data_IF_413140083559
#
_entry.id   IF_413140083559
#
_cell.length_a   1.000
_cell.length_b   1.000
_cell.length_c   1.000
_cell.angle_alpha   90.00
_cell.angle_beta   90.00
_cell.angle_gamma   90.00
#
_symmetry.space_group_name_H-M   'P 1'
#
loop_
_entity.id
_entity.type
_entity.pdbx_description
1 polymer ?
#
# COMPACT_ATOMS: atom_id res chain seq x y z
N UNK A 1 10.26 -1.49 24.78
CA UNK A 1 9.78 -0.58 25.64
C UNK A 1 9.14 0.79 24.82
N UNK A 2 7.85 0.97 24.41
CA UNK A 2 7.16 1.67 23.72
C UNK A 2 6.89 3.25 24.65
N UNK A 3 6.74 4.12 24.44
CA UNK A 3 6.03 5.48 25.14
C UNK A 3 4.77 5.63 24.46
N UNK A 4 3.51 4.65 25.53
CA UNK A 4 2.06 4.42 25.05
C UNK A 4 1.31 5.86 24.92
N UNK A 5 1.85 7.08 25.43
CA UNK A 5 1.40 8.08 25.42
C UNK A 5 1.68 8.88 24.45
N UNK A 6 2.65 8.59 23.43
CA UNK A 6 3.24 9.44 22.39
C UNK A 6 2.41 9.49 20.94
N UNK A 7 1.60 8.56 20.44
CA UNK A 7 0.53 8.10 19.57
C UNK A 7 -0.16 9.27 19.92
N UNK A 8 -0.95 9.13 20.90
CA UNK A 8 -2.27 10.56 21.72
C UNK A 8 -2.01 12.00 21.08
N UNK A 9 -0.55 11.93 21.59
CA UNK A 9 0.68 13.25 21.37
C UNK A 9 -0.01 14.06 19.84
N UNK A 10 0.96 12.96 19.51
CA UNK A 10 1.56 13.21 18.00
C UNK A 10 -0.05 13.34 17.15
N UNK A 11 -1.45 13.00 17.53
CA UNK A 11 -2.83 12.63 16.84
C UNK A 11 -2.47 14.08 17.25
N UNK A 12 -2.83 14.55 18.54
CA UNK A 12 -3.62 16.08 19.07
C UNK A 12 -2.75 17.57 18.09
N UNK A 13 -1.24 16.66 18.05
CA UNK A 13 -0.59 17.35 17.34
C UNK A 13 -0.87 18.12 15.77
N UNK A 14 -1.63 17.02 14.54
CA UNK A 14 -2.11 17.06 13.61
C UNK A 14 -3.31 17.20 13.66
N UNK A 15 -4.08 17.03 15.02
CA UNK A 15 -5.55 17.52 14.52
C UNK A 15 -5.68 18.65 14.75
N UNK A 16 -4.84 19.67 15.95
CA UNK A 16 -4.75 21.27 15.94
C UNK A 16 -3.71 21.97 15.23
N UNK A 17 -2.77 21.15 14.50
CA UNK A 17 -1.94 22.23 13.95
C UNK A 17 -1.10 22.40 14.49
N UNK A 18 -0.90 22.55 15.71
CA UNK A 18 -0.29 23.57 16.89
C UNK A 18 1.30 23.69 17.16
N UNK A 19 2.15 24.36 16.56
CA UNK A 19 3.60 24.46 16.62
C UNK A 19 3.82 23.79 14.88
N UNK A 20 3.07 23.96 14.02
CA UNK A 20 3.09 23.62 12.48
C UNK A 20 3.91 24.43 11.40
N UNK A 21 5.02 24.20 11.38
CA UNK A 21 6.00 25.29 10.52
C UNK A 21 5.64 24.69 9.07
N UNK A 22 4.95 23.85 8.32
CA UNK A 22 5.23 23.39 6.81
C UNK A 22 3.48 23.14 6.15
N UNK A 23 2.87 23.75 5.46
CA UNK A 23 1.75 22.92 4.67
C UNK A 23 1.60 22.37 3.73
N UNK A 24 0.77 21.31 3.78
CA UNK A 24 0.77 20.62 2.42
C UNK A 24 -0.89 20.60 2.20
N UNK A 25 -0.94 21.63 0.71
CA UNK A 25 -2.20 21.64 -0.06
C UNK A 25 -2.43 20.39 -1.12
N UNK A 26 -3.47 20.08 -0.86
CA UNK A 26 -4.27 19.71 -2.36
C UNK A 26 -5.50 19.68 -2.20
N UNK A 27 -6.14 19.64 -3.45
CA UNK A 27 -6.99 19.77 -4.12
C UNK A 27 -7.88 21.36 -3.30
N UNK A 28 -7.45 22.14 -2.94
CA UNK A 28 -7.46 23.05 -2.40
C UNK A 28 -7.47 23.31 -0.82
N UNK A 29 -7.60 21.95 -0.15
CA UNK A 29 -7.56 21.79 1.11
C UNK A 29 -5.76 21.76 1.78
N UNK A 30 -5.95 22.66 2.54
CA UNK A 30 -4.41 23.11 3.34
C UNK A 30 -4.59 22.07 5.11
N UNK A 31 -3.10 20.95 5.08
CA UNK A 31 -2.55 20.78 5.87
C UNK A 31 -1.54 21.09 6.80
N UNK A 32 -1.90 21.80 8.15
CA UNK A 32 -0.89 22.00 8.69
C UNK A 32 -0.20 20.94 9.64
N UNK A 33 1.28 20.85 9.34
CA UNK A 33 2.18 19.92 9.51
C UNK A 33 3.37 20.53 10.41
N UNK A 34 4.10 19.19 10.60
CA UNK A 34 5.37 19.44 10.98
C UNK A 34 6.65 19.46 10.28
N UNK A 35 7.36 19.89 9.83
CA UNK A 35 9.16 19.78 9.12
C UNK A 35 9.23 18.43 10.33
N UNK A 36 9.76 18.24 11.44
CA UNK A 36 10.27 17.03 12.07
C UNK A 36 9.55 16.04 12.25
N UNK A 37 8.47 15.79 11.92
CA UNK A 37 7.62 15.00 12.03
C UNK A 37 7.44 14.21 10.11
N UNK A 38 7.32 15.25 9.38
CA UNK A 38 7.08 14.83 7.58
C UNK A 38 8.65 14.39 7.04
N UNK A 39 9.29 15.58 7.25
CA UNK A 39 10.81 15.25 6.17
C UNK A 39 11.30 14.31 7.05
N UNK A 40 11.42 13.93 8.18
CA UNK A 40 12.27 12.95 9.23
C UNK A 40 11.47 11.47 8.64
N UNK A 41 10.87 11.55 7.69
CA UNK A 41 9.97 10.04 7.18
C UNK A 41 10.33 9.70 5.81
N UNK A 42 10.25 11.26 5.00
CA UNK A 42 10.10 11.55 3.55
C UNK A 42 11.27 12.37 2.68
N UNK A 43 11.92 11.29 2.11
CA UNK A 43 12.83 12.00 1.75
C UNK A 43 12.47 12.99 -0.05
N UNK A 44 11.60 12.90 0.13
CA UNK A 44 10.61 13.58 -1.15
C UNK A 44 10.25 15.24 -0.25
N UNK A 45 9.30 15.25 0.86
CA UNK A 45 9.25 16.14 1.77
C UNK A 45 10.37 16.96 2.33
N UNK A 46 11.69 16.19 2.30
CA UNK A 46 12.94 16.99 3.42
C UNK A 46 13.50 17.62 2.05
N UNK A 47 13.43 17.33 0.92
CA UNK A 47 14.14 17.87 -0.72
C UNK A 47 13.38 18.78 -0.68
N UNK A 48 12.04 19.08 -0.58
CA UNK A 48 11.30 19.82 -0.94
C UNK A 48 11.27 21.48 -0.30
N UNK A 49 11.66 21.01 0.66
CA UNK A 49 11.65 21.93 2.03
C UNK A 49 13.07 22.54 2.32
N UNK A 50 14.01 21.66 1.99
CA UNK A 50 15.42 22.13 1.83
C UNK A 50 16.22 22.82 1.08
N UNK A 51 15.78 22.89 -0.41
CA UNK A 51 16.16 23.32 -1.56
C UNK A 51 15.99 24.92 -1.73
N UNK A 52 16.78 25.14 -2.77
CA UNK A 52 16.38 26.53 -3.36
C UNK A 52 14.94 26.68 -4.30
N UNK A 53 14.05 26.37 -3.81
CA UNK A 53 13.01 25.82 -4.13
C UNK A 53 11.69 26.89 -3.88
N UNK A 54 10.77 27.14 -4.54
CA UNK A 54 9.58 28.23 -3.43
C UNK A 54 8.54 27.55 -2.43
N UNK A 55 8.69 26.21 -2.47
CA UNK A 55 8.10 25.81 -1.24
C UNK A 55 9.25 25.78 -0.04
N UNK A 56 10.02 25.93 -0.24
CA UNK A 56 10.98 26.13 1.19
C UNK A 56 11.48 27.67 1.66
N UNK A 57 10.76 28.73 0.60
CA UNK A 57 10.64 29.80 1.17
C UNK A 57 9.23 30.62 1.62
N UNK A 58 7.86 29.72 1.15
CA UNK A 58 6.55 29.58 1.50
C UNK A 58 6.28 28.61 2.73
N UNK A 59 6.94 27.78 3.02
CA UNK A 59 6.71 26.52 4.39
C UNK A 59 5.64 25.87 3.35
N UNK A 60 5.41 25.85 2.36
CA UNK A 60 4.43 25.36 1.74
C UNK A 60 4.63 24.12 0.47
N UNK A 61 3.85 22.88 0.52
CA UNK A 61 4.48 21.74 -0.54
C UNK A 61 3.15 21.47 -1.14
N UNK A 62 2.99 22.12 -2.71
CA UNK A 62 1.69 21.85 -3.14
C UNK A 62 1.60 20.60 -3.65
N UNK A 63 0.44 19.56 -3.91
CA UNK A 63 -0.29 18.37 -4.43
C UNK A 63 -0.95 18.10 -5.25
N UNK A 64 -1.34 19.07 -6.45
CA UNK A 64 -2.22 19.34 -7.22
C UNK A 64 -2.82 17.89 -8.11
N UNK A 65 -1.35 17.26 -8.26
CA UNK A 65 -1.46 15.96 -8.93
C UNK A 65 -2.01 14.49 -8.35
N UNK A 66 -2.67 14.93 -6.87
CA UNK A 66 -2.35 14.13 -5.84
C UNK A 66 -3.88 13.98 -5.64
N UNK A 67 -4.56 12.80 -5.25
CA UNK A 67 -5.67 12.84 -4.63
C UNK A 67 -5.71 13.14 -2.97
N UNK A 68 -7.00 13.89 -2.79
CA UNK A 68 -6.90 14.27 -0.92
C UNK A 68 -6.88 13.38 -0.30
N UNK A 69 -7.81 12.16 -0.22
CA UNK A 69 -7.93 10.96 0.62
C UNK A 69 -6.97 10.35 0.42
N UNK A 70 -5.88 9.93 -0.69
CA UNK A 70 -4.99 9.45 -0.25
C UNK A 70 -3.86 10.08 0.23
N UNK A 71 -3.63 11.93 0.40
CA UNK A 71 -2.25 12.53 0.97
C UNK A 71 -2.84 12.25 2.83
N UNK A 72 -4.27 12.43 2.59
CA UNK A 72 -5.02 12.48 4.19
C UNK A 72 -4.33 11.22 4.71
N UNK A 73 -4.18 9.95 3.90
CA UNK A 73 -3.61 8.93 4.39
C UNK A 73 -2.29 8.83 4.51
N UNK A 74 -1.60 9.22 3.50
CA UNK A 74 0.10 9.33 3.79
C UNK A 74 -0.35 10.20 5.25
N UNK A 75 -0.70 11.40 5.66
CA UNK A 75 -0.15 12.36 6.32
C UNK A 75 -0.71 11.69 7.86
N UNK A 76 -1.99 10.47 7.69
CA UNK A 76 -2.30 10.44 8.91
C UNK A 76 -1.09 8.88 9.56
N UNK A 77 -0.19 8.43 8.64
CA UNK A 77 0.45 7.28 8.73
C UNK A 77 2.01 8.13 9.53
N UNK A 78 2.26 9.33 9.04
CA UNK A 78 3.36 10.27 9.26
C UNK A 78 3.46 10.00 11.11
N UNK A 79 1.91 10.24 11.51
CA UNK A 79 1.87 10.86 12.78
C UNK A 79 1.58 9.46 13.56
N UNK A 80 0.38 8.47 13.15
CA UNK A 80 0.29 7.82 14.11
C UNK A 80 0.98 6.18 13.93
N UNK A 81 1.64 6.02 12.38
CA UNK A 81 2.07 4.58 11.65
C UNK A 81 0.91 4.02 11.06
N UNK A 82 -0.39 4.29 11.17
CA UNK A 82 -1.73 3.51 10.45
C UNK A 82 -2.39 4.49 9.88
N UNK A 83 -2.88 4.13 8.84
CA UNK A 83 -4.02 5.00 8.02
C UNK A 83 -5.46 4.47 8.13
N UNK A 84 -6.80 4.87 8.08
CA UNK A 84 -7.90 4.52 7.85
C UNK A 84 -8.31 4.29 6.66
N UNK A 85 -9.05 2.92 5.91
CA UNK A 85 -9.59 3.05 4.49
C UNK A 85 -10.51 3.90 4.50
N UNK A 86 -11.17 4.34 5.58
CA UNK A 86 -12.52 5.55 5.27
C UNK A 86 -12.17 6.16 4.55
N UNK A 87 -13.00 6.87 3.34
CA UNK A 87 -12.93 8.30 3.10
C UNK A 87 -12.95 10.19 3.96
N UNK A 88 -13.11 9.15 5.48
CA UNK A 88 -13.66 10.15 6.45
C UNK A 88 -12.37 11.11 6.63
N UNK A 89 -12.04 12.32 6.02
CA UNK A 89 -10.62 13.40 6.07
C UNK A 89 -10.92 13.83 7.65
N UNK A 90 -11.49 13.37 8.56
CA UNK A 90 -11.28 13.74 10.18
C UNK A 90 -10.04 12.80 10.69
N UNK A 91 -8.69 13.17 10.95
CA UNK A 91 -7.84 12.95 11.46
C UNK A 91 -8.16 11.80 13.18
N UNK A 92 -9.15 12.57 13.45
CA UNK A 92 -9.65 11.80 14.94
C UNK A 92 -10.59 10.73 14.72
N UNK A 93 -10.70 10.28 13.53
CA UNK A 93 -11.23 9.01 12.92
C UNK A 93 -10.93 7.88 11.95
N UNK A 94 -9.84 7.88 11.72
CA UNK A 94 -9.00 7.15 10.74
C UNK A 94 -8.83 5.64 11.90
N UNK A 95 -8.96 5.58 13.05
CA UNK A 95 -8.90 4.99 13.45
C UNK A 95 -10.06 3.96 13.89
N UNK A 96 -10.92 4.53 13.07
CA UNK A 96 -12.45 3.69 13.39
C UNK A 96 -12.55 2.48 11.96
N UNK A 97 -12.61 1.08 12.40
CA UNK A 97 -12.99 0.09 11.54
C UNK A 97 -14.02 -0.02 11.40
N UNK A 98 -14.88 0.86 10.43
CA UNK A 98 -16.24 0.74 9.99
C UNK A 98 -16.43 -0.69 9.09
N UNK A 99 -17.26 -0.99 8.73
CA UNK A 99 -17.78 -2.01 7.72
C UNK A 99 -17.08 -1.21 6.02
N UNK A 100 -16.08 -1.21 5.50
CA UNK A 100 -15.77 -0.72 4.49
C UNK A 100 -15.88 -1.87 3.47
N UNK A 101 -17.06 -0.68 2.49
CA UNK A 101 -16.71 -1.94 1.21
C UNK A 101 -15.23 -2.92 0.81
N UNK A 102 -15.09 -3.97 0.41
CA UNK A 102 -13.81 -4.29 0.21
C UNK A 102 -13.32 -3.56 -1.05
N UNK A 103 -14.05 -3.48 -2.16
CA UNK A 103 -12.99 -2.99 -3.11
C UNK A 103 -12.41 -1.65 -2.88
N UNK A 104 -13.08 -0.39 -2.18
CA UNK A 104 -13.00 0.82 -1.68
C UNK A 104 -11.54 0.51 -0.61
N UNK A 105 -11.71 -0.81 0.11
CA UNK A 105 -10.14 -0.78 0.82
C UNK A 105 -9.15 -1.41 0.09
N UNK A 106 -9.06 -1.65 -1.22
CA UNK A 106 -8.27 -2.66 -1.99
C UNK A 106 -7.79 -1.44 -2.93
N UNK A 107 -8.55 -0.61 -3.37
CA UNK A 107 -8.04 0.57 -4.27
C UNK A 107 -7.88 1.87 -3.24
N UNK A 108 -7.81 2.00 -1.73
CA UNK A 108 -7.12 2.88 -0.87
C UNK A 108 -5.73 2.31 -0.78
N UNK A 109 -5.82 1.36 -0.14
CA UNK A 109 -4.56 0.51 0.01
C UNK A 109 -3.43 0.87 -1.47
N UNK A 110 -3.75 0.63 -2.74
CA UNK A 110 -3.10 0.67 -3.80
C UNK A 110 -2.64 2.24 -4.05
N UNK A 111 -3.94 2.90 -3.77
CA UNK A 111 -3.48 4.53 -4.19
C UNK A 111 -2.22 4.68 -3.30
N UNK A 112 -2.37 4.32 -2.04
CA UNK A 112 -1.44 4.80 -0.90
C UNK A 112 -0.29 3.86 -0.84
N UNK A 113 0.01 2.93 -1.45
CA UNK A 113 1.45 2.46 -1.97
C UNK A 113 1.49 2.99 -3.49
N UNK A 114 1.39 3.82 -4.11
CA UNK A 114 1.96 4.45 -5.14
C UNK A 114 1.91 6.08 -4.59
N UNK A 115 1.89 6.19 -3.59
CA UNK A 115 1.67 7.82 -2.95
C UNK A 115 3.17 7.46 -1.99
N UNK A 116 3.35 6.32 -1.53
CA UNK A 116 4.07 6.28 -0.44
C UNK A 116 5.37 6.07 -1.43
N UNK A 117 5.47 5.17 -2.60
CA UNK A 117 6.68 5.39 -3.59
C UNK A 117 6.82 6.43 -4.16
N UNK A 118 5.83 7.38 -3.83
CA UNK A 118 6.08 8.42 -4.53
C UNK A 118 6.93 9.41 -3.88
N UNK A 119 6.50 9.56 -2.50
CA UNK A 119 6.73 10.47 -1.71
C UNK A 119 8.18 9.79 -0.85
N UNK A 120 8.45 8.63 -1.03
CA UNK A 120 9.60 7.73 -0.67
C UNK A 120 9.37 7.63 0.89
N UNK A 121 8.23 7.03 1.19
CA UNK A 121 8.22 6.47 2.50
C UNK A 121 8.04 5.13 2.69
N UNK A 122 9.28 4.26 2.96
CA UNK A 122 8.83 2.82 3.31
C UNK A 122 8.72 2.19 3.83
N UNK A 123 8.26 2.81 4.61
CA UNK A 123 7.84 2.20 5.62
C UNK A 123 5.63 1.98 5.74
N UNK A 124 5.70 3.27 4.95
CA UNK A 124 3.72 3.41 4.48
C UNK A 124 3.72 2.33 3.24
N UNK A 125 4.79 1.88 2.51
CA UNK A 125 5.14 1.26 0.93
C UNK A 125 4.67 0.10 1.76
N UNK A 126 5.55 -0.01 2.73
CA UNK A 126 5.23 -2.15 3.14
C UNK A 126 4.41 -1.78 3.63
N UNK A 127 3.60 -1.51 4.70
CA UNK A 127 1.99 -1.20 4.94
C UNK A 127 0.95 -1.70 4.15
N UNK A 128 0.86 -0.55 3.05
CA UNK A 128 -0.27 -0.31 2.38
C UNK A 128 0.05 -1.99 1.26
N UNK A 129 1.43 -2.43 0.66
CA UNK A 129 1.81 -3.56 0.10
C UNK A 129 1.24 -4.51 0.80
N UNK A 130 1.16 -4.60 2.47
CA UNK A 130 0.70 -5.91 3.32
C UNK A 130 -0.87 -6.08 3.07
N UNK A 131 -1.38 -4.66 3.12
CA UNK A 131 -3.22 -4.23 3.28
C UNK A 131 -3.88 -4.99 2.24
N UNK A 132 -2.83 -4.55 1.22
CA UNK A 132 -3.23 -5.10 -0.47
C UNK A 132 -2.98 -6.98 -0.68
N UNK A 133 -2.16 -7.26 -0.38
CA UNK A 133 -1.99 -8.46 -0.45
C UNK A 133 -2.80 -9.61 0.36
N UNK A 134 -2.90 -8.89 2.07
CA UNK A 134 -4.53 -9.49 2.66
C UNK A 134 -5.42 -9.59 2.20
N UNK A 135 -5.73 -8.01 1.56
CA UNK A 135 -7.49 -8.31 1.09
C UNK A 135 -7.05 -9.24 -0.29
N UNK A 136 -5.94 -9.50 -1.21
CA UNK A 136 -6.24 -10.58 -2.37
C UNK A 136 -6.14 -12.14 -1.79
N UNK A 137 -5.76 -12.47 -0.70
CA UNK A 137 -5.73 -13.72 0.32
C UNK A 137 -7.24 -13.88 0.53
N UNK A 138 -7.77 -12.72 1.35
CA UNK A 138 -9.59 -12.92 1.50
C UNK A 138 -10.20 -12.67 0.62
N UNK A 139 -10.21 -12.70 -0.71
CA UNK A 139 -10.78 -12.16 -1.56
C UNK A 139 -10.77 -12.77 -3.07
N UNK A 140 -9.45 -13.96 -3.21
CA UNK A 140 -9.36 -14.68 -4.10
C UNK A 140 -10.31 -14.95 -5.09
N UNK A 141 -11.70 -15.20 -4.96
CA UNK A 141 -13.12 -15.45 -5.80
C UNK A 141 -13.40 -14.34 -6.65
N UNK A 142 -13.43 -13.17 -6.08
CA UNK A 142 -13.90 -11.76 -6.65
C UNK A 142 -12.53 -11.09 -7.22
N UNK A 143 -11.06 -11.22 -6.85
CA UNK A 143 -10.17 -10.53 -7.55
C UNK A 143 -9.91 -10.62 -9.06
N UNK A 144 -10.39 -11.69 -9.76
CA UNK A 144 -10.59 -11.74 -10.92
C UNK A 144 -11.19 -10.68 -11.76
N UNK A 145 -12.34 -9.86 -11.22
CA UNK A 145 -13.22 -8.44 -11.32
C UNK A 145 -12.30 -7.63 -11.56
N UNK A 146 -11.28 -7.31 -11.02
CA UNK A 146 -10.34 -5.94 -10.45
C UNK A 146 -9.22 -6.33 -10.64
N UNK A 147 -8.56 -7.09 -10.98
CA UNK A 147 -6.67 -7.93 -11.38
C UNK A 147 -6.69 -7.21 -12.57
N UNK A 148 -7.15 -7.19 -13.46
CA UNK A 148 -7.41 -6.43 -15.12
C UNK A 148 -6.67 -4.73 -14.20
N UNK A 149 -7.82 -4.03 -13.83
CA UNK A 149 -7.77 -2.74 -13.84
C UNK A 149 -6.55 -2.46 -12.34
N UNK A 150 -6.34 -3.08 -11.59
CA UNK A 150 -5.13 -3.24 -10.78
C UNK A 150 -4.13 -3.52 -11.33
N UNK A 151 -3.63 -4.09 -12.46
CA UNK A 151 -2.60 -4.45 -13.42
C UNK A 151 -2.35 -3.39 -13.94
N UNK A 152 -3.26 -2.97 -14.61
CA UNK A 152 -3.07 -1.39 -15.68
C UNK A 152 -2.52 -0.02 -14.20
N UNK A 153 -3.04 -0.31 -13.15
CA UNK A 153 -2.80 0.73 -12.54
C UNK A 153 -1.38 1.22 -11.78
N UNK A 154 -0.52 -0.28 -11.80
CA UNK A 154 0.38 -0.47 -11.18
C UNK A 154 1.78 0.06 -12.51
N UNK A 155 2.47 1.07 -12.17
CA UNK A 155 3.38 1.59 -13.33
C UNK A 155 4.75 0.20 -13.49
N UNK A 156 5.10 -0.11 -14.57
CA UNK A 156 5.31 -1.28 -15.09
C UNK A 156 6.84 -1.58 -14.66
N UNK A 157 7.63 -0.38 -14.19
CA UNK A 157 8.91 -0.62 -13.25
C UNK A 157 8.45 -1.17 -11.75
N UNK A 158 7.56 -1.07 -11.38
CA UNK A 158 7.06 -1.52 -10.07
C UNK A 158 6.88 -3.40 -10.21
N UNK A 159 7.92 -3.90 -10.10
CA UNK A 159 8.25 -5.45 -10.50
C UNK A 159 7.83 -5.88 -9.14
N UNK A 160 8.05 -5.38 -8.09
CA UNK A 160 8.33 -5.80 -6.39
C UNK A 160 6.46 -6.04 -6.12
N UNK A 161 5.58 -5.38 -6.62
CA UNK A 161 4.46 -5.66 -5.99
C UNK A 161 3.64 -6.75 -7.14
N UNK A 162 3.93 -6.41 -8.62
CA UNK A 162 3.60 -7.16 -9.34
C UNK A 162 4.09 -9.00 -9.22
N UNK A 163 5.50 -9.18 -8.65
CA UNK A 163 5.53 -10.07 -7.63
C UNK A 163 4.89 -11.06 -7.18
N UNK A 164 4.95 -10.06 -5.93
CA UNK A 164 4.08 -10.43 -4.63
C UNK A 164 2.17 -10.75 -5.31
N UNK A 165 1.86 -9.71 -5.76
CA UNK A 165 0.37 -9.99 -6.86
C UNK A 165 0.27 -11.70 -7.29
N UNK A 166 1.08 -11.56 -8.33
CA UNK A 166 1.57 -13.31 -8.86
C UNK A 166 1.98 -14.54 -7.86
N UNK A 167 2.33 -13.81 -6.77
CA UNK A 167 2.58 -14.70 -5.59
C UNK A 167 1.69 -14.97 -4.56
N UNK A 168 0.43 -14.04 -4.75
CA UNK A 168 -0.15 -14.22 -4.07
C UNK A 168 -1.49 -15.34 -4.69
N UNK A 169 -1.93 -14.86 -6.16
CA UNK A 169 -2.53 -15.30 -6.83
C UNK A 169 -1.92 -16.84 -6.96
N UNK A 170 -0.66 -17.25 -7.14
CA UNK A 170 0.10 -18.90 -7.20
C UNK A 170 -1.08 -19.44 -6.07
N UNK A 171 -1.02 -18.80 -4.92
CA UNK A 171 -1.02 -19.46 -3.68
C UNK A 171 -2.89 -19.99 -3.66
N UNK A 172 -3.62 -19.46 -3.96
CA UNK A 172 -4.90 -19.39 -4.49
C UNK A 172 -5.13 -19.70 -6.17
N UNK A 173 -4.42 -20.37 -6.66
CA UNK A 173 -4.55 -20.60 -7.79
C UNK A 173 -5.96 -21.44 -8.53
N UNK A 174 -6.34 -22.86 -7.21
CA UNK A 174 -7.38 -23.25 -7.80
C UNK A 174 -8.49 -22.93 -7.75
N UNK A 175 -8.29 -21.47 -6.93
CA UNK A 175 -9.57 -20.45 -6.31
C UNK A 175 -10.40 -19.93 -7.27
N UNK A 176 -8.73 -19.47 -8.36
CA UNK A 176 -9.01 -18.30 -9.08
C UNK A 176 -9.17 -18.93 -10.75
N UNK A 177 -8.47 -20.24 -10.79
CA UNK A 177 -8.70 -20.79 -11.74
C UNK A 177 -10.67 -21.37 -12.39
N UNK A 178 -11.61 -21.22 -10.97
CA UNK A 178 -12.92 -21.49 -11.46
C UNK A 178 -13.63 -20.19 -11.79
N UNK A 179 -13.20 -19.48 -12.66
CA UNK A 179 -13.75 -18.27 -12.55
C UNK A 179 -13.26 -17.88 -14.08
N UNK A 180 -13.95 -17.56 -15.20
CA UNK A 180 -14.08 -17.71 -16.73
C UNK A 180 -13.66 -16.20 -16.30
N UNK A 181 -13.52 -15.29 -16.25
CA UNK A 181 -12.71 -14.36 -16.07
C UNK A 181 -11.37 -14.10 -16.06
N UNK A 182 -10.95 -14.94 -15.07
CA UNK A 182 -9.32 -15.25 -14.84
C UNK A 182 -8.55 -15.81 -15.92
N UNK A 183 -9.35 -16.87 -16.66
CA UNK A 183 -8.96 -17.22 -18.07
C UNK A 183 -8.75 -16.21 -19.04
N UNK A 184 -9.48 -14.96 -19.36
CA UNK A 184 -9.49 -13.99 -20.10
C UNK A 184 -8.63 -13.27 -19.53
N UNK A 185 -8.34 -13.06 -18.61
CA UNK A 185 -6.92 -12.10 -18.02
C UNK A 185 -5.78 -13.00 -18.09
N UNK A 186 -5.75 -14.08 -17.69
CA UNK A 186 -4.22 -14.83 -18.52
C UNK A 186 -4.11 -14.62 -20.12
N UNK A 187 -4.71 -14.90 -20.58
CA UNK A 187 -4.67 -14.86 -22.22
C UNK A 187 -4.34 -13.47 -22.77
N UNK A 188 -5.29 -11.95 -21.99
CA UNK A 188 -4.47 -11.04 -22.01
C UNK A 188 -3.48 -10.39 -21.49
N UNK A 189 -3.27 -10.70 -20.13
CA UNK A 189 -2.13 -10.50 -19.77
C UNK A 189 -0.78 -11.80 -19.33
N UNK A 190 -0.11 -12.04 -20.43
CA UNK A 190 0.17 -12.90 -20.31
C UNK A 190 1.63 -13.48 -19.46
N UNK A 191 2.00 -11.74 -18.99
CA UNK A 191 2.89 -12.04 -17.62
C UNK A 191 2.14 -12.48 -16.26
N UNK A 192 1.03 -12.20 -16.54
CA UNK A 192 0.42 -12.76 -15.15
C UNK A 192 0.53 -14.47 -15.41
N UNK A 193 -0.03 -14.84 -16.42
CA UNK A 193 -0.01 -16.26 -17.11
C UNK A 193 1.03 -17.06 -16.38
N UNK A 194 2.02 -16.58 -17.21
CA UNK A 194 3.35 -17.15 -17.22
C UNK A 194 4.39 -16.86 -15.90
N UNK A 195 3.71 -15.61 -14.92
CA UNK A 195 4.12 -15.60 -13.35
C UNK A 195 3.79 -16.80 -12.68
N UNK A 196 2.26 -17.08 -12.27
CA UNK A 196 1.81 -17.59 -11.73
C UNK A 196 2.12 -19.38 -11.93
N UNK A 197 2.26 -19.50 -12.89
CA UNK A 197 2.84 -20.78 -13.79
C UNK A 197 4.18 -21.04 -13.44
N UNK A 198 5.16 -20.27 -13.54
CA UNK A 198 6.56 -20.34 -12.44
C UNK A 198 6.26 -20.89 -11.25
N UNK A 199 5.53 -19.70 -10.66
CA UNK A 199 5.80 -20.28 -9.03
C UNK A 199 4.56 -21.32 -8.55
N UNK A 200 3.87 -21.94 -9.42
CA UNK A 200 2.89 -23.03 -9.22
C UNK A 200 4.19 -24.44 -9.49
N UNK A 201 5.21 -24.17 -11.01
CA UNK A 201 5.96 -25.04 -11.11
C UNK A 201 6.76 -25.63 -9.93
N UNK A 202 7.13 -23.93 -9.42
CA UNK A 202 8.68 -24.58 -8.44
C UNK A 202 7.54 -24.74 -7.26
N UNK A 203 6.75 -24.28 -6.64
CA UNK A 203 5.98 -24.95 -5.50
C UNK A 203 6.22 -26.48 -5.46
N UNK A 204 5.13 -26.90 -6.48
CA UNK A 204 5.96 -28.47 -6.98
C UNK A 204 6.66 -29.08 -7.22
N UNK A 205 7.70 -28.63 -7.57
CA UNK A 205 8.96 -29.09 -7.53
C UNK A 205 9.19 -28.92 -6.34
N UNK A 206 9.68 -28.12 -5.15
CA UNK A 206 9.42 -28.23 -3.86
C UNK A 206 9.25 -29.32 -2.97
N UNK A 207 7.74 -29.63 -3.09
CA UNK A 207 7.14 -30.10 -2.76
C UNK A 207 7.26 -31.63 -3.19
N UNK A 208 7.68 -31.96 -4.03
CA UNK A 208 8.16 -33.31 -4.87
C UNK A 208 9.77 -33.67 -3.88
N UNK A 209 10.66 -32.92 -4.18
CA UNK A 209 12.02 -32.99 -3.24
C UNK A 209 11.72 -33.75 -1.79
N UNK A 210 10.62 -32.76 -0.94
CA UNK A 210 10.52 -32.67 0.60
C UNK A 210 9.96 -34.01 0.97
N UNK A 211 8.79 -34.41 0.08
CA UNK A 211 8.40 -36.03 -0.04
C UNK A 211 9.75 -36.90 -0.35
N UNK A 212 10.29 -36.88 -1.25
CA UNK A 212 11.63 -37.73 -1.20
C UNK A 212 12.44 -37.78 -0.03
N UNK A 213 12.76 -36.85 0.77
CA UNK A 213 13.40 -36.63 1.93
C UNK A 213 13.02 -36.99 2.52
N UNK A 214 11.32 -36.99 2.98
CA UNK A 214 10.83 -37.70 4.35
C UNK A 214 10.36 -38.68 3.74
N UNK A 215 10.58 -39.50 3.17
CA UNK A 215 10.42 -40.90 2.70
C UNK A 215 11.59 -41.84 2.32
N UNK A 216 12.62 -41.08 2.46
CA UNK A 216 13.81 -41.97 2.17
C UNK A 216 14.74 -41.94 4.55
N UNK A 217 13.79 -40.57 5.17
CA UNK A 217 14.09 -40.40 6.76
C UNK A 217 13.46 -41.58 7.16
N UNK A 218 12.03 -41.91 6.52
CA UNK A 218 11.47 -43.06 7.16
C UNK A 218 11.88 -44.64 6.78
N UNK A 219 12.92 -44.88 5.92
CA UNK A 219 13.39 -46.07 5.63
C UNK A 219 14.95 -46.26 6.14
N UNK A 220 15.25 -45.55 7.16
CA UNK A 220 16.19 -45.85 7.88
C UNK A 220 15.87 -45.69 9.72
#
# INVERSE_FOLDING_TARGET
MGFPDLQPILQSLLDSGKYSDLMISCEGRNFKVHRAIVCSQSSFFDAAVKGGFKEASLSQVDLPDDELATIHRVISFLYVQDYGETDDLDFAKAASRENIDPHAAMWNNLRVFMAADKFDISPLKSLARTRLLNWIDKNAKSLPLVLQQIWITIPPLETELRDAIIKAISRHTQEFLTHDDSIVIMKDIPDIAIGVLRKVVDENSFLKFDLQRSNMRRRC
#
